data_IF_140719855480
#
_entry.id   IF_140719855480
#
_cell.length_a   1.000
_cell.length_b   1.000
_cell.length_c   1.000
_cell.angle_alpha   90.00
_cell.angle_beta   90.00
_cell.angle_gamma   90.00
#
_symmetry.space_group_name_H-M   'P 1'
#
loop_
_entity.id
_entity.type
_entity.pdbx_description
1 polymer ?
#
# COMPACT_ATOMS: atom_id res chain seq x y z
N UNK A 1 -18.82 -11.04 -28.45
CA UNK A 1 -19.49 -10.46 -27.80
C UNK A 1 -20.04 -10.87 -26.02
N UNK A 2 -19.17 -10.59 -25.29
CA UNK A 2 -19.93 -10.30 -24.13
C UNK A 2 -20.96 -9.84 -23.14
N UNK A 3 -21.51 -11.05 -22.94
CA UNK A 3 -22.81 -10.60 -22.10
C UNK A 3 -22.51 -9.60 -20.78
N UNK A 4 -22.77 -8.35 -21.02
CA UNK A 4 -22.87 -8.04 -19.65
C UNK A 4 -23.69 -7.82 -18.67
N UNK A 5 -24.03 -8.35 -17.42
CA UNK A 5 -24.77 -8.51 -16.63
C UNK A 5 -24.36 -7.68 -15.40
N UNK A 6 -24.95 -6.36 -14.79
CA UNK A 6 -24.76 -5.46 -13.73
C UNK A 6 -25.54 -6.42 -12.87
N UNK A 7 -24.77 -6.83 -11.72
CA UNK A 7 -24.65 -7.31 -10.35
C UNK A 7 -24.63 -5.89 -9.41
N UNK A 8 -25.60 -5.81 -8.82
CA UNK A 8 -25.90 -4.45 -7.58
C UNK A 8 -25.97 -5.00 -6.24
N UNK A 9 -25.27 -4.82 -5.75
CA UNK A 9 -24.86 -5.47 -3.83
C UNK A 9 -25.31 -4.25 -3.33
N UNK A 10 -26.35 -4.39 -2.56
CA UNK A 10 -26.88 -3.72 -1.33
C UNK A 10 -26.02 -4.54 -0.07
N UNK A 11 -25.86 -3.29 0.35
CA UNK A 11 -25.10 -4.46 1.90
C UNK A 11 -25.45 -3.48 3.30
N UNK A 12 -26.55 -3.96 3.68
CA UNK A 12 -27.09 -2.90 4.90
C UNK A 12 -26.61 -3.41 6.21
N UNK A 13 -25.68 -2.64 6.50
CA UNK A 13 -25.52 -2.49 8.11
C UNK A 13 -26.19 -2.16 9.28
N UNK A 14 -26.44 -3.35 10.20
CA UNK A 14 -27.19 -3.08 11.05
C UNK A 14 -26.35 -2.33 12.08
N UNK A 15 -26.48 -0.78 12.29
CA UNK A 15 -25.69 -0.42 13.50
C UNK A 15 -26.13 -0.52 15.17
N UNK A 16 -25.55 -1.10 15.85
CA UNK A 16 -25.94 -1.50 17.05
C UNK A 16 -26.05 -0.09 17.69
N UNK A 17 -26.82 0.66 18.50
CA UNK A 17 -26.88 1.72 19.06
C UNK A 17 -26.81 1.15 20.47
N UNK A 18 -25.63 1.85 20.87
CA UNK A 18 -25.45 1.88 22.76
C UNK A 18 -26.15 3.25 23.16
N UNK A 19 -27.04 2.83 23.76
CA UNK A 19 -27.87 4.13 25.02
C UNK A 19 -27.46 3.91 26.21
N UNK A 20 -26.71 5.58 25.99
CA UNK A 20 -26.44 6.67 27.22
C UNK A 20 -27.54 6.81 28.32
N UNK A 21 -26.91 5.89 29.54
CA UNK A 21 -27.97 6.18 30.63
C UNK A 21 -27.76 7.23 31.63
N UNK A 22 -29.14 8.25 31.43
CA UNK A 22 -29.42 8.98 32.38
C UNK A 22 -30.26 10.20 32.25
N UNK A 23 -31.52 9.37 32.68
CA UNK A 23 -32.45 10.39 33.55
C UNK A 23 -34.12 9.86 34.05
N UNK A 24 -33.62 10.04 35.31
CA UNK A 24 -34.81 9.13 35.69
C UNK A 24 -35.92 10.18 36.09
N UNK A 25 -36.74 9.37 35.49
CA UNK A 25 -37.96 10.23 36.29
C UNK A 25 -39.22 9.11 35.91
N UNK A 26 -39.80 8.72 37.20
CA UNK A 26 -40.54 8.38 37.74
C UNK A 26 -42.48 8.97 37.44
N UNK A 27 -42.97 8.10 36.57
CA UNK A 27 -44.08 7.74 36.65
C UNK A 27 -45.15 7.22 35.76
N UNK A 28 -46.27 6.22 36.71
CA UNK A 28 -47.85 5.58 35.91
C UNK A 28 -47.91 4.59 34.96
N UNK A 29 -47.88 3.39 35.03
CA UNK A 29 -48.40 2.40 34.67
C UNK A 29 -50.07 2.74 34.42
N UNK A 30 -51.06 2.39 33.53
CA UNK A 30 -51.96 1.27 33.87
C UNK A 30 -52.05 0.60 32.79
N UNK A 31 -52.21 -1.08 32.77
CA UNK A 31 -52.78 -2.12 32.51
C UNK A 31 -53.79 -2.47 31.23
N UNK A 32 -53.55 -3.39 30.38
CA UNK A 32 -54.46 -3.92 29.98
C UNK A 32 -54.47 -4.50 28.13
N UNK A 33 -54.13 -5.94 27.69
CA UNK A 33 -55.03 -7.30 28.16
C UNK A 33 -54.22 -7.92 27.11
N UNK A 34 -54.66 -9.42 27.60
CA UNK A 34 -53.70 -10.55 27.18
C UNK A 34 -53.89 -11.34 25.48
N UNK A 35 -53.29 -11.95 25.37
CA UNK A 35 -53.30 -12.97 24.02
C UNK A 35 -52.82 -14.19 23.96
N UNK A 36 -52.14 -15.21 24.23
CA UNK A 36 -51.49 -16.21 24.25
C UNK A 36 -51.18 -16.41 22.67
N UNK A 37 -49.76 -17.23 22.77
CA UNK A 37 -49.90 -18.88 22.26
C UNK A 37 -48.34 -18.89 21.99
N UNK A 38 -47.83 -19.91 22.46
CA UNK A 38 -46.43 -21.12 22.29
C UNK A 38 -44.92 -20.34 22.50
N UNK A 39 -44.45 -20.56 23.98
CA UNK A 39 -43.00 -21.12 24.03
C UNK A 39 -43.04 -22.20 24.09
N UNK A 40 -41.72 -23.00 23.85
CA UNK A 40 -40.07 -23.03 24.64
C UNK A 40 -39.29 -23.51 23.84
N UNK A 41 -37.83 -23.06 23.94
CA UNK A 41 -36.79 -23.81 24.72
C UNK A 41 -35.61 -22.91 25.00
N UNK A 42 -35.78 -22.28 26.21
CA UNK A 42 -34.39 -21.84 26.65
C UNK A 42 -33.42 -22.99 27.61
N UNK A 43 -32.29 -23.34 27.40
CA UNK A 43 -31.68 -24.17 28.58
C UNK A 43 -31.12 -22.65 28.99
N UNK A 44 -31.15 -22.38 30.17
CA UNK A 44 -29.69 -21.29 30.73
C UNK A 44 -28.72 -22.34 31.70
N UNK A 45 -27.52 -21.80 31.63
CA UNK A 45 -26.94 -21.81 32.85
C UNK A 45 -25.97 -20.36 33.20
N UNK A 46 -26.19 -20.32 34.35
CA UNK A 46 -25.24 -19.12 35.68
C UNK A 46 -23.94 -19.64 35.49
N UNK A 47 -22.96 -18.80 35.19
CA UNK A 47 -22.04 -18.67 36.72
C UNK A 47 -21.25 -17.58 36.73
N UNK A 48 -21.18 -16.43 37.47
CA UNK A 48 -20.37 -15.95 38.66
C UNK A 48 -19.23 -15.21 38.09
N UNK A 49 -19.12 -13.93 38.63
CA UNK A 49 -18.09 -13.47 39.13
C UNK A 49 -16.55 -14.29 39.58
N UNK A 50 -15.58 -13.54 38.39
CA UNK A 50 -14.16 -13.23 39.49
C UNK A 50 -13.38 -11.95 38.56
N UNK A 51 -12.69 -11.28 38.67
CA UNK A 51 -12.08 -10.09 38.72
C UNK A 51 -10.43 -10.53 38.46
N UNK A 52 -10.08 -9.44 37.31
CA UNK A 52 -8.55 -9.42 37.25
C UNK A 52 -8.05 -10.08 36.13
N UNK A 53 -6.77 -9.59 35.32
CA UNK A 53 -6.11 -10.12 34.30
C UNK A 53 -6.41 -9.98 32.79
N UNK A 54 -5.82 -8.42 32.42
CA UNK A 54 -4.75 -8.20 31.48
C UNK A 54 -4.12 -9.80 30.09
N UNK A 55 -4.40 -10.08 29.08
CA UNK A 55 -3.90 -10.78 28.11
C UNK A 55 -3.93 -10.75 26.59
N UNK A 56 -3.39 -10.19 25.62
CA UNK A 56 -2.46 -10.29 24.23
C UNK A 56 -3.85 -10.98 23.63
N UNK A 57 -4.05 -10.38 22.14
CA UNK A 57 -4.82 -11.23 21.40
C UNK A 57 -3.66 -12.07 20.54
N UNK A 58 -4.45 -13.06 20.36
CA UNK A 58 -3.68 -14.45 19.61
C UNK A 58 -4.18 -13.92 18.20
N UNK A 59 -3.33 -14.52 16.80
CA UNK A 59 -3.73 -14.61 15.69
C UNK A 59 -4.21 -15.76 14.52
N UNK A 60 -5.32 -15.83 14.29
CA UNK A 60 -5.65 -16.90 13.21
C UNK A 60 -5.67 -17.62 11.78
N UNK A 61 -4.76 -18.55 11.78
CA UNK A 61 -4.76 -18.92 10.63
C UNK A 61 -5.60 -20.29 9.80
N UNK A 62 -6.42 -20.24 8.47
CA UNK A 62 -7.14 -21.21 8.05
C UNK A 62 -6.98 -21.92 6.63
N UNK A 63 -7.00 -23.32 6.36
CA UNK A 63 -7.38 -24.02 5.21
C UNK A 63 -8.33 -24.32 4.49
N UNK A 64 -8.63 -23.75 2.97
CA UNK A 64 -9.64 -23.71 2.44
C UNK A 64 -9.74 -25.10 1.16
N UNK A 65 -10.89 -26.04 1.00
CA UNK A 65 -11.16 -26.61 -0.48
C UNK A 65 -12.23 -26.21 -0.87
N UNK A 66 -12.38 -26.30 -2.26
CA UNK A 66 -13.36 -26.14 -3.22
C UNK A 66 -14.60 -26.85 -3.20
N UNK A 67 -15.83 -25.84 -3.58
CA UNK A 67 -17.04 -26.68 -3.86
C UNK A 67 -17.28 -26.92 -5.34
N UNK A 68 -18.05 -27.00 -5.67
CA UNK A 68 -19.18 -27.49 -6.59
C UNK A 68 -19.62 -26.30 -7.86
N UNK A 69 -19.72 -25.23 -7.57
CA UNK A 69 -20.15 -24.30 -8.75
C UNK A 69 -19.80 -22.66 -8.50
N UNK A 70 -18.26 -23.15 -9.98
CA UNK A 70 -17.86 -22.23 -11.03
C UNK A 70 -18.07 -20.45 -10.28
N UNK A 71 -18.12 -19.91 -9.41
CA UNK A 71 -18.03 -18.49 -8.64
C UNK A 71 -16.98 -19.10 -7.76
N UNK A 72 -15.97 -18.12 -7.51
CA UNK A 72 -15.14 -18.38 -6.40
C UNK A 72 -15.91 -16.66 -5.64
N UNK A 73 -16.61 -16.91 -4.88
CA UNK A 73 -17.16 -16.47 -3.54
C UNK A 73 -16.50 -16.53 -2.70
N UNK A 74 -16.17 -14.98 -1.85
CA UNK A 74 -15.64 -15.12 -0.56
C UNK A 74 -16.43 -15.49 0.58
N UNK A 75 -15.68 -16.63 1.47
CA UNK A 75 -15.81 -16.67 2.71
C UNK A 75 -15.26 -16.54 3.85
N UNK A 76 -15.13 -14.87 4.56
CA UNK A 76 -14.44 -15.12 5.50
C UNK A 76 -14.37 -15.56 6.92
N UNK A 77 -13.34 -16.71 7.62
CA UNK A 77 -13.36 -17.22 8.90
C UNK A 77 -12.10 -17.39 9.40
N UNK A 78 -12.44 -17.07 10.87
CA UNK A 78 -11.15 -16.86 11.60
C UNK A 78 -10.73 -18.48 12.47
N UNK A 79 -9.40 -18.82 12.86
CA UNK A 79 -8.73 -20.10 13.67
C UNK A 79 -7.03 -19.65 14.27
N UNK A 80 -7.04 -19.34 15.66
CA UNK A 80 -6.05 -18.69 16.16
C UNK A 80 -4.49 -19.56 16.52
N UNK A 81 -3.60 -18.73 16.22
CA UNK A 81 -2.08 -19.13 16.37
C UNK A 81 -1.66 -17.94 16.79
N UNK A 82 -0.79 -18.06 18.22
CA UNK A 82 -0.28 -17.16 19.39
C UNK A 82 1.30 -17.80 19.24
N UNK A 83 2.23 -17.49 18.30
CA UNK A 83 3.73 -17.03 18.65
C UNK A 83 4.42 -16.35 17.85
N UNK A 84 4.78 -15.15 18.52
CA UNK A 84 6.31 -14.60 18.36
C UNK A 84 6.31 -12.91 19.07
N UNK A 85 6.20 -12.58 20.49
CA UNK A 85 7.34 -11.55 20.44
C UNK A 85 7.88 -12.58 22.57
N UNK A 86 9.17 -11.98 22.74
CA UNK A 86 9.66 -10.64 22.52
C UNK A 86 11.39 -11.29 22.08
N UNK A 87 11.56 -10.93 20.89
CA UNK A 87 13.43 -10.79 19.77
C UNK A 87 13.82 -9.23 19.97
N UNK A 88 13.23 -8.36 20.53
CA UNK A 88 13.62 -7.35 20.16
C UNK A 88 13.51 -5.89 21.83
N UNK A 89 13.46 -7.01 22.62
CA UNK A 89 13.80 -6.69 24.35
C UNK A 89 15.55 -6.63 24.24
N UNK A 90 16.47 -5.44 24.43
CA UNK A 90 17.32 -4.82 24.50
C UNK A 90 18.44 -4.85 23.75
N UNK A 91 18.53 -3.59 23.13
CA UNK A 91 19.45 -3.19 22.14
C UNK A 91 20.89 -3.65 21.98
N UNK A 92 20.94 -4.71 21.13
CA UNK A 92 22.72 -5.21 20.79
C UNK A 92 23.79 -4.20 20.36
N UNK A 93 24.52 -3.86 21.44
CA UNK A 93 25.76 -2.59 21.41
C UNK A 93 26.76 -3.47 20.07
N UNK A 94 26.43 -3.31 18.82
CA UNK A 94 27.64 -3.87 18.01
C UNK A 94 28.30 -2.28 17.62
N UNK A 95 29.44 -2.77 18.83
CA UNK A 95 30.63 -1.96 18.77
C UNK A 95 31.35 -1.39 17.50
N UNK A 96 31.09 -2.77 15.98
CA UNK A 96 32.41 -2.42 15.28
C UNK A 96 31.58 -1.95 13.99
N UNK A 97 31.97 -0.52 13.68
CA UNK A 97 31.30 0.59 12.22
C UNK A 97 31.65 -0.09 11.19
N UNK A 98 32.57 -1.03 10.88
CA UNK A 98 32.95 -1.35 10.14
C UNK A 98 32.17 -2.82 9.41
N UNK A 99 31.74 -3.56 10.34
CA UNK A 99 30.94 -4.80 10.19
C UNK A 99 29.69 -4.01 9.45
N UNK A 100 29.22 -2.99 9.84
CA UNK A 100 27.88 -2.70 9.31
C UNK A 100 27.89 -2.38 7.56
N UNK A 101 28.75 -1.45 6.94
CA UNK A 101 29.53 -1.19 6.08
C UNK A 101 30.01 -1.76 5.33
N UNK A 102 30.69 -3.41 5.59
CA UNK A 102 31.02 -4.59 5.02
C UNK A 102 29.49 -5.24 4.69
N UNK A 103 29.01 -5.55 5.86
CA UNK A 103 27.46 -6.28 5.68
C UNK A 103 26.34 -5.62 4.20
N UNK A 104 26.41 -4.37 4.12
CA UNK A 104 25.92 -3.66 3.53
C UNK A 104 26.70 -3.65 2.14
N UNK A 105 27.83 -3.26 2.14
CA UNK A 105 28.53 -3.36 1.33
C UNK A 105 28.53 -4.92 0.23
N UNK A 106 28.29 -6.06 0.82
CA UNK A 106 28.79 -7.54 0.35
C UNK A 106 27.43 -8.02 0.15
N UNK A 107 26.49 -6.86 0.84
CA UNK A 107 24.94 -7.52 0.29
C UNK A 107 24.32 -7.28 -0.95
N UNK A 108 25.10 -5.44 -0.94
CA UNK A 108 24.44 -4.71 -2.32
C UNK A 108 25.77 -5.34 -3.45
N UNK A 109 26.84 -5.06 -3.34
CA UNK A 109 27.86 -5.95 -4.22
C UNK A 109 27.77 -7.27 -4.58
N UNK A 110 27.48 -8.47 -3.62
CA UNK A 110 27.19 -9.77 -3.63
C UNK A 110 26.14 -10.40 -4.93
N UNK A 111 25.01 -9.41 -4.25
CA UNK A 111 23.53 -9.22 -5.49
C UNK A 111 23.86 -8.77 -6.66
N UNK A 112 24.90 -7.83 -6.97
CA UNK A 112 25.47 -7.42 -7.86
C UNK A 112 26.33 -8.51 -8.65
N UNK A 113 27.26 -9.03 -8.12
CA UNK A 113 27.85 -10.10 -9.10
C UNK A 113 26.95 -11.20 -9.19
N UNK A 114 25.78 -11.46 -8.52
CA UNK A 114 25.74 -12.79 -8.82
C UNK A 114 24.37 -12.79 -10.00
N UNK A 115 23.95 -11.48 -10.58
CA UNK A 115 23.33 -11.24 -11.72
C UNK A 115 23.65 -11.30 -12.83
N UNK A 116 25.51 -11.44 -12.78
CA UNK A 116 25.82 -11.57 -13.75
C UNK A 116 26.53 -12.82 -14.10
N UNK A 117 26.05 -13.97 -14.02
CA UNK A 117 26.48 -15.61 -14.14
C UNK A 117 25.50 -16.35 -13.91
N UNK A 118 24.13 -16.01 -14.21
CA UNK A 118 22.82 -16.90 -14.56
C UNK A 118 21.87 -17.04 -15.81
N UNK A 119 22.70 -16.24 -16.81
CA UNK A 119 21.80 -16.29 -18.09
C UNK A 119 22.32 -17.80 -18.62
N UNK A 120 22.12 -19.00 -18.59
CA UNK A 120 22.17 -19.95 -19.42
C UNK A 120 20.70 -20.32 -19.85
N UNK A 121 20.91 -20.07 -21.34
CA UNK A 121 19.57 -20.96 -22.40
C UNK A 121 18.24 -20.27 -21.92
N UNK A 122 17.54 -19.68 -22.71
CA UNK A 122 16.33 -18.96 -23.49
C UNK A 122 16.20 -18.46 -24.43
N UNK A 123 15.78 -18.82 -25.47
CA UNK A 123 15.70 -17.83 -26.77
C UNK A 123 15.57 -16.64 -26.85
N UNK A 124 16.08 -15.44 -26.61
CA UNK A 124 16.35 -14.01 -26.24
C UNK A 124 15.46 -13.43 -27.55
N UNK A 125 14.07 -13.18 -27.55
CA UNK A 125 13.87 -12.03 -28.03
C UNK A 125 14.42 -11.02 -26.90
N UNK A 126 15.06 -9.94 -28.13
CA UNK A 126 16.04 -8.97 -27.86
C UNK A 126 15.17 -8.20 -26.42
N UNK A 127 16.39 -8.37 -25.20
CA UNK A 127 15.65 -7.36 -24.36
C UNK A 127 16.24 -5.93 -24.57
N UNK A 128 15.14 -5.18 -24.59
CA UNK A 128 15.43 -3.77 -24.90
C UNK A 128 16.59 -3.25 -24.31
N UNK A 129 17.75 -2.09 -24.42
CA UNK A 129 18.56 -1.75 -23.91
C UNK A 129 17.96 -1.03 -22.59
N UNK A 130 19.15 -0.92 -21.44
CA UNK A 130 18.48 -0.01 -20.25
C UNK A 130 18.75 0.94 -20.24
N UNK A 131 18.42 1.75 -19.99
CA UNK A 131 18.67 3.32 -20.11
C UNK A 131 19.37 3.87 -18.70
N UNK A 132 20.10 3.26 -18.43
CA UNK A 132 20.81 3.56 -16.86
C UNK A 132 20.61 5.86 -17.13
N UNK A 133 21.60 6.10 -17.71
CA UNK A 133 21.77 7.48 -17.66
C UNK A 133 20.65 8.46 -17.64
N UNK A 134 19.58 7.89 -18.59
CA UNK A 134 18.44 8.57 -18.59
C UNK A 134 17.51 8.42 -17.42
N UNK A 135 17.88 7.90 -16.68
CA UNK A 135 17.08 7.55 -15.09
C UNK A 135 17.66 8.05 -14.13
N UNK A 136 19.18 8.40 -14.22
CA UNK A 136 19.74 9.23 -12.92
C UNK A 136 19.52 10.74 -13.67
N UNK A 137 19.42 11.24 -14.98
CA UNK A 137 18.89 12.62 -15.21
C UNK A 137 17.67 12.82 -14.94
N UNK A 138 16.62 11.85 -15.35
CA UNK A 138 15.65 12.51 -14.53
C UNK A 138 14.96 12.26 -13.17
N UNK A 139 15.72 11.31 -12.57
CA UNK A 139 15.78 11.19 -10.76
C UNK A 139 16.70 12.24 -10.43
N UNK A 140 17.61 12.90 -10.99
CA UNK A 140 18.50 14.21 -10.89
C UNK A 140 17.40 15.21 -11.37
N UNK A 141 17.04 15.73 -12.00
CA UNK A 141 16.15 16.68 -12.21
C UNK A 141 14.64 16.99 -11.33
N UNK A 142 14.25 16.02 -11.38
CA UNK A 142 12.81 15.69 -10.24
C UNK A 142 13.49 15.64 -8.32
N UNK A 143 14.62 15.64 -8.28
CA UNK A 143 15.39 16.10 -7.14
C UNK A 143 16.14 17.18 -6.80
N UNK A 144 16.55 18.06 -8.04
CA UNK A 144 17.10 19.17 -8.14
C UNK A 144 15.35 20.12 -7.83
N UNK A 145 14.46 19.52 -8.70
CA UNK A 145 12.85 20.39 -8.79
C UNK A 145 12.47 20.23 -7.11
N UNK A 146 12.62 19.52 -6.52
CA UNK A 146 11.74 18.85 -5.18
C UNK A 146 12.83 19.72 -3.89
N UNK A 147 14.32 19.98 -4.39
CA UNK A 147 15.53 20.73 -3.38
C UNK A 147 14.63 21.77 -3.41
N UNK A 148 14.74 22.78 -4.76
CA UNK A 148 14.42 23.70 -5.25
C UNK A 148 13.35 24.45 -4.12
N UNK A 149 12.54 23.38 -4.10
CA UNK A 149 11.03 23.55 -3.37
C UNK A 149 10.90 23.74 -1.86
N UNK A 150 11.90 22.38 -1.33
CA UNK A 150 11.80 22.68 -0.41
C UNK A 150 12.77 24.26 0.34
N UNK A 151 13.88 24.54 -0.47
CA UNK A 151 14.50 25.78 0.07
C UNK A 151 13.50 27.32 -0.18
N UNK A 152 12.64 26.55 -1.35
CA UNK A 152 11.39 28.44 -1.26
C UNK A 152 10.75 28.51 -0.06
N UNK A 153 10.83 27.19 0.25
CA UNK A 153 9.82 27.01 1.90
C UNK A 153 10.97 26.74 3.15
N UNK A 154 12.07 27.45 2.59
CA UNK A 154 13.01 27.41 3.52
C UNK A 154 12.68 27.62 5.94
N UNK A 155 11.47 28.82 5.63
CA UNK A 155 11.40 29.40 6.83
C UNK A 155 10.11 28.49 7.68
N UNK A 156 9.91 27.58 6.80
CA UNK A 156 9.14 26.49 7.75
C UNK A 156 9.64 25.25 8.23
N UNK A 157 11.17 25.50 8.07
CA UNK A 157 11.81 23.87 8.51
C UNK A 157 13.42 24.46 9.47
N UNK A 158 12.94 25.63 9.97
CA UNK A 158 13.88 26.09 10.75
C UNK A 158 14.17 25.70 12.42
N UNK A 159 13.20 25.26 12.37
CA UNK A 159 13.29 24.58 13.66
C UNK A 159 13.85 23.01 13.42
N UNK A 160 14.32 22.33 12.53
CA UNK A 160 14.75 21.00 12.31
C UNK A 160 16.19 21.04 12.03
N UNK A 161 17.14 22.22 11.81
CA UNK A 161 18.02 22.73 11.63
C UNK A 161 19.10 22.58 12.85
N UNK A 162 19.47 21.40 12.86
CA UNK A 162 20.71 20.63 13.77
C UNK A 162 22.19 20.59 13.26
N UNK A 163 22.31 21.16 11.99
CA UNK A 163 23.86 20.90 11.31
C UNK A 163 24.32 22.37 10.53
N UNK A 164 25.24 22.49 10.21
CA UNK A 164 25.75 23.90 9.62
C UNK A 164 26.52 22.90 8.15
N UNK A 165 26.51 23.77 6.91
CA UNK A 165 27.13 23.66 6.28
C UNK A 165 29.06 23.65 6.06
N UNK A 166 29.33 22.78 7.43
CA UNK A 166 30.51 22.85 7.79
C UNK A 166 31.35 21.40 7.77
N UNK A 167 32.44 20.66 7.18
CA UNK A 167 33.05 19.98 7.51
C UNK A 167 32.73 18.57 8.85
N UNK A 168 32.96 19.44 9.71
CA UNK A 168 32.56 18.98 11.32
C UNK A 168 31.21 18.46 11.31
N UNK A 169 30.02 19.36 10.93
CA UNK A 169 28.94 18.92 11.48
C UNK A 169 28.55 17.95 10.13
N UNK A 170 28.89 17.89 9.15
CA UNK A 170 28.50 16.80 7.97
C UNK A 170 29.47 15.58 8.39
N UNK A 171 30.74 15.54 8.91
CA UNK A 171 31.55 14.38 9.44
C UNK A 171 30.63 13.52 10.59
N UNK A 172 29.75 14.33 11.42
CA UNK A 172 28.80 14.09 12.39
C UNK A 172 27.28 13.82 11.78
N UNK A 173 26.92 14.05 10.78
CA UNK A 173 25.82 13.79 10.11
C UNK A 173 25.85 12.20 9.34
N UNK A 174 26.94 12.52 8.79
CA UNK A 174 27.50 11.45 7.81
C UNK A 174 27.50 10.11 8.50
N UNK A 175 28.75 10.01 9.88
CA UNK A 175 29.29 8.74 10.04
C UNK A 175 28.96 8.89 11.53
N UNK A 176 28.26 9.38 12.26
CA UNK A 176 27.46 9.36 13.76
C UNK A 176 26.15 8.95 13.77
N UNK A 177 25.69 8.30 15.00
CA UNK A 177 24.16 8.24 14.87
C UNK A 177 23.58 9.46 15.24
N UNK A 178 24.05 10.91 15.18
CA UNK A 178 23.77 11.94 15.85
C UNK A 178 22.89 12.65 14.73
N UNK A 179 23.17 12.15 13.26
CA UNK A 179 22.34 12.50 12.12
C UNK A 179 21.03 11.65 11.81
N UNK A 180 21.25 10.82 12.44
CA UNK A 180 19.78 9.92 12.33
C UNK A 180 18.32 9.68 13.87
N UNK A 181 17.78 10.06 13.39
CA UNK A 181 16.34 10.39 14.15
C UNK A 181 15.36 9.24 13.50
N UNK A 182 13.86 9.08 14.41
CA UNK A 182 12.33 9.25 13.85
C UNK A 182 12.15 10.28 13.99
N UNK A 183 11.86 10.94 12.95
CA UNK A 183 11.09 12.28 13.04
C UNK A 183 9.67 12.44 14.07
N UNK A 184 8.75 13.55 14.37
CA UNK A 184 7.25 13.15 14.23
C UNK A 184 6.78 14.14 13.30
N UNK A 185 6.96 13.90 12.24
CA UNK A 185 6.40 14.49 10.76
C UNK A 185 4.85 14.28 11.17
N UNK A 186 4.14 15.27 10.41
CA UNK A 186 2.73 14.92 10.22
C UNK A 186 2.63 14.05 9.19
N UNK A 187 1.06 13.21 9.26
CA UNK A 187 0.62 12.24 8.20
C UNK A 187 1.43 12.49 6.52
N UNK A 188 0.48 13.83 6.75
CA UNK A 188 0.49 14.05 5.04
C UNK A 188 2.28 14.02 4.31
N UNK A 189 3.35 14.59 5.38
CA UNK A 189 4.47 14.20 5.13
C UNK A 189 5.04 12.86 4.99
N UNK A 190 4.63 12.36 5.77
CA UNK A 190 5.05 10.64 5.83
C UNK A 190 4.58 10.34 4.55
N UNK A 191 2.94 9.80 4.30
CA UNK A 191 2.64 9.07 3.18
C UNK A 191 2.84 9.72 2.16
N UNK A 192 3.29 10.94 1.63
CA UNK A 192 4.13 11.48 0.46
C UNK A 192 4.92 10.98 0.68
N UNK A 193 6.30 10.51 1.86
CA UNK A 193 7.39 9.46 0.68
C UNK A 193 7.40 8.12 0.79
N UNK A 194 6.40 7.89 0.83
CA UNK A 194 6.28 6.64 0.14
C UNK A 194 5.81 6.87 -1.49
N UNK A 195 5.26 7.69 -1.98
CA UNK A 195 4.82 8.23 -3.44
C UNK A 195 6.47 9.09 -3.90
N UNK A 196 7.27 9.60 -3.23
CA UNK A 196 8.48 9.79 -3.80
C UNK A 196 9.41 9.00 -4.13
N UNK A 197 9.24 7.99 -3.41
CA UNK A 197 9.52 6.63 -3.46
C UNK A 197 9.50 5.99 -4.77
N UNK A 198 8.29 5.74 -4.95
CA UNK A 198 7.47 5.77 -6.32
C UNK A 198 7.57 5.75 -7.71
N UNK A 199 7.73 7.13 -7.48
CA UNK A 199 8.71 8.27 -8.39
C UNK A 199 10.08 7.42 -8.92
N UNK A 200 10.69 7.64 -7.55
CA UNK A 200 12.15 7.57 -7.68
C UNK A 200 12.43 5.79 -8.28
N UNK A 201 11.45 4.87 -8.10
CA UNK A 201 11.15 3.94 -8.28
C UNK A 201 11.07 3.71 -9.99
N UNK A 202 9.96 4.29 -10.06
CA UNK A 202 9.28 4.17 -11.41
C UNK A 202 10.72 4.97 -12.33
N UNK A 203 10.91 5.95 -12.38
CA UNK A 203 12.36 6.83 -13.34
C UNK A 203 13.26 5.87 -13.73
N UNK A 204 13.78 4.85 -12.52
CA UNK A 204 14.50 3.72 -12.94
C UNK A 204 14.10 2.58 -13.75
N UNK A 205 12.76 2.01 -13.23
CA UNK A 205 11.69 0.80 -13.87
C UNK A 205 11.27 1.33 -15.49
N UNK A 206 10.78 2.74 -15.52
CA UNK A 206 10.38 3.10 -16.67
C UNK A 206 11.27 3.24 -17.91
N UNK A 207 12.72 3.19 -17.18
CA UNK A 207 14.15 3.09 -18.21
C UNK A 207 15.27 1.48 -18.19
N UNK A 208 13.69 0.82 -18.15
CA UNK A 208 14.41 -1.18 -18.32
C UNK A 208 15.01 -1.22 -17.16
N UNK A 209 15.04 -0.99 -16.01
CA UNK A 209 15.91 -1.66 -14.99
C UNK A 209 14.87 -2.65 -14.18
N UNK A 210 15.85 -3.76 -13.57
CA UNK A 210 14.63 -5.07 -12.93
C UNK A 210 14.05 -4.10 -11.70
N UNK A 211 13.25 -4.63 -11.17
CA UNK A 211 12.43 -4.38 -10.10
C UNK A 211 13.43 -4.33 -9.21
N UNK A 212 14.66 -5.01 -8.60
CA UNK A 212 15.60 -4.79 -7.67
C UNK A 212 16.89 -3.59 -7.68
N UNK A 213 17.03 -2.85 -9.02
CA UNK A 213 17.45 -2.10 -9.76
C UNK A 213 17.11 -0.70 -9.13
N UNK A 214 15.87 -1.16 -9.54
CA UNK A 214 14.82 0.59 -9.24
C UNK A 214 14.61 0.52 -7.77
N UNK A 215 14.01 -0.43 -6.96
CA UNK A 215 14.38 -0.59 -5.61
C UNK A 215 15.38 0.18 -4.85
N UNK A 216 16.78 0.07 -5.52
CA UNK A 216 17.51 0.56 -5.40
C UNK A 216 17.79 2.25 -5.63
N UNK A 217 17.26 2.45 -6.51
CA UNK A 217 16.82 4.11 -6.73
C UNK A 217 16.24 4.47 -5.87
N UNK A 218 14.75 3.82 -5.32
CA UNK A 218 14.10 4.62 -4.36
C UNK A 218 14.52 4.46 -3.26
N UNK A 219 15.61 4.03 -2.31
CA UNK A 219 16.56 3.77 -1.38
C UNK A 219 17.77 4.95 -1.68
N UNK A 220 18.32 4.51 -2.56
CA UNK A 220 19.20 5.81 -2.86
C UNK A 220 18.82 7.49 -2.87
N UNK A 221 17.83 7.38 -3.67
CA UNK A 221 16.99 8.57 -3.49
C UNK A 221 16.62 9.37 -2.26
N UNK A 222 16.04 8.34 -1.42
CA UNK A 222 15.67 9.21 -0.15
C UNK A 222 16.82 9.18 0.68
N UNK A 223 18.23 8.34 0.11
CA UNK A 223 19.36 8.64 0.84
C UNK A 223 20.00 9.98 0.36
N UNK A 224 20.28 10.38 -1.26
CA UNK A 224 20.38 11.76 -1.21
C UNK A 224 19.36 12.86 -0.68
N UNK A 225 18.38 12.75 -0.62
CA UNK A 225 17.81 13.71 -0.04
C UNK A 225 17.46 14.17 0.88
N UNK A 226 17.76 13.09 2.12
CA UNK A 226 17.97 13.17 3.21
C UNK A 226 19.49 13.79 3.74
N UNK A 227 20.11 13.30 3.29
CA UNK A 227 21.71 13.92 3.46
C UNK A 227 22.29 14.70 2.54
N UNK A 228 21.83 15.33 1.61
CA UNK A 228 22.61 16.21 0.22
C UNK A 228 20.81 17.39 0.28
N UNK A 229 19.89 17.26 0.21
CA UNK A 229 18.93 18.20 -0.13
C UNK A 229 18.84 19.18 0.94
N UNK A 230 18.84 17.78 2.71
CA UNK A 230 18.22 18.23 3.85
C UNK A 230 19.20 17.99 4.24
N UNK A 231 20.25 19.02 4.17
CA UNK A 231 21.75 18.48 4.54
C UNK A 231 21.86 19.19 5.71
N UNK A 232 21.10 20.06 6.58
CA UNK A 232 20.62 21.02 7.77
C UNK A 232 19.91 19.85 9.11
N UNK A 233 19.30 19.53 8.71
CA UNK A 233 18.24 18.68 9.09
C UNK A 233 19.00 16.70 9.64
N UNK A 234 18.62 16.52 11.05
CA UNK A 234 18.36 15.09 11.09
C UNK A 234 17.81 14.23 9.85
N UNK A 235 19.14 13.34 9.14
CA UNK A 235 18.32 11.86 8.23
C UNK A 235 17.00 11.24 8.98
N UNK A 236 16.14 11.25 8.71
CA UNK A 236 14.39 10.86 9.00
C UNK A 236 14.80 9.27 9.17
N UNK A 237 14.59 8.32 9.59
CA UNK A 237 14.58 7.24 9.67
C UNK A 237 13.14 6.75 9.37
N UNK A 238 11.94 7.07 9.17
CA UNK A 238 11.30 6.59 9.13
C UNK A 238 10.70 6.81 7.83
N UNK A 239 11.42 8.17 6.72
CA UNK A 239 11.09 8.81 5.31
C UNK A 239 11.85 8.02 4.89
N UNK A 240 13.53 7.40 5.45
CA UNK A 240 13.90 6.61 4.44
C UNK A 240 13.09 5.18 4.49
N UNK A 241 12.36 4.63 4.84
CA UNK A 241 12.06 3.83 5.22
C UNK A 241 10.71 3.64 4.87
N UNK A 242 9.46 4.97 4.74
CA UNK A 242 8.83 5.00 3.80
C UNK A 242 9.00 5.08 2.00
N UNK A 243 9.94 5.74 1.94
CA UNK A 243 10.72 5.77 1.07
C UNK A 243 11.00 4.81 0.23
N UNK A 244 11.58 3.86 0.83
CA UNK A 244 13.09 2.96 0.28
C UNK A 244 11.67 1.35 0.28
N UNK A 245 10.86 1.28 0.77
CA UNK A 245 9.45 0.45 0.69
C UNK A 245 8.56 0.60 0.10
N UNK A 246 8.07 1.53 0.20
CA UNK A 246 6.72 1.96 -0.29
C UNK A 246 7.23 2.36 -2.12
N UNK A 247 8.37 2.82 -2.17
CA UNK A 247 8.48 2.76 -3.38
C UNK A 247 8.55 1.27 -4.47
N UNK A 248 8.72 0.13 -3.95
CA UNK A 248 8.47 -0.74 -4.99
C UNK A 248 7.01 -0.79 -4.60
N UNK A 249 6.70 -1.30 -3.27
CA UNK A 249 4.93 -1.53 -3.00
C UNK A 249 4.06 -0.13 -3.75
N UNK A 250 4.03 0.51 -4.27
CA UNK A 250 3.56 1.76 -5.41
C UNK A 250 3.99 1.45 -6.37
N UNK A 251 5.27 1.56 -6.82
CA UNK A 251 5.64 1.73 -8.14
C UNK A 251 5.34 0.59 -9.18
N UNK A 252 5.82 -0.38 -8.39
CA UNK A 252 5.81 -1.74 -9.35
C UNK A 252 4.36 -1.70 -9.64
N UNK A 253 3.53 -2.16 -8.80
CA UNK A 253 1.83 -2.23 -9.31
C UNK A 253 1.74 -1.20 -10.82
N UNK A 254 1.75 0.02 -10.20
CA UNK A 254 1.36 1.10 -11.04
C UNK A 254 2.35 0.74 -12.39
N UNK A 255 3.16 0.61 -12.27
CA UNK A 255 4.15 0.14 -13.52
C UNK A 255 3.72 -0.94 -14.01
N UNK A 256 3.63 -1.97 -13.92
CA UNK A 256 2.72 -3.45 -14.29
C UNK A 256 1.52 -2.99 -14.74
N UNK A 257 0.55 -2.38 -14.27
CA UNK A 257 -0.69 -1.81 -14.80
C UNK A 257 -0.35 -1.40 -16.13
N UNK A 258 -0.01 0.05 -15.89
CA UNK A 258 0.67 1.07 -16.99
C UNK A 258 1.57 0.29 -18.31
N UNK A 259 2.25 -0.91 -17.89
CA UNK A 259 2.52 -1.26 -19.08
C UNK A 259 1.62 -2.35 -19.43
N UNK A 260 0.81 -3.08 -19.26
CA UNK A 260 -0.53 -3.83 -19.71
C UNK A 260 -0.97 -2.59 -20.57
N UNK A 261 -1.55 -1.69 -20.41
CA UNK A 261 -2.29 0.12 -21.22
C UNK A 261 -1.04 0.19 -22.52
N UNK A 262 0.32 0.05 -22.06
CA UNK A 262 0.84 0.70 -23.11
C UNK A 262 1.61 -0.47 -23.99
N UNK A 263 1.31 -1.26 -23.53
CA UNK A 263 1.47 -2.86 -24.65
C UNK A 263 0.36 -3.01 -25.78
N UNK A 264 -0.58 -2.24 -25.21
CA UNK A 264 -2.21 -2.24 -26.66
C UNK A 264 -1.55 -0.80 -27.43
N UNK A 265 -2.56 -0.49 -28.37
CA UNK A 265 -2.91 0.50 -29.63
C UNK A 265 -3.77 0.94 -29.27
N UNK A 266 -4.04 2.33 -29.82
CA UNK A 266 -4.93 2.78 -29.50
C UNK A 266 -4.68 4.19 -28.21
N UNK A 267 -5.38 4.80 -28.49
CA UNK A 267 -5.34 6.60 -27.57
C UNK A 267 -5.65 6.59 -26.06
N UNK A 268 -6.79 5.42 -26.03
CA UNK A 268 -7.66 5.06 -24.37
C UNK A 268 -6.09 4.56 -24.27
N UNK A 269 -5.84 3.55 -24.41
CA UNK A 269 -4.35 2.76 -23.87
C UNK A 269 -3.29 3.79 -23.67
N UNK A 270 -2.82 4.35 -24.01
CA UNK A 270 -2.12 5.73 -24.05
C UNK A 270 -2.59 6.71 -23.06
N UNK A 271 -3.47 7.46 -22.62
CA UNK A 271 -3.99 7.73 -22.04
C UNK A 271 -3.96 7.32 -20.56
N UNK A 272 -4.60 5.90 -20.44
CA UNK A 272 -4.61 5.02 -18.92
C UNK A 272 -3.02 4.84 -19.09
N UNK A 273 -2.31 4.68 -19.64
CA UNK A 273 -0.72 4.63 -19.51
C UNK A 273 -0.24 5.62 -18.84
N UNK A 274 -0.61 7.19 -19.53
CA UNK A 274 -0.65 8.14 -18.73
C UNK A 274 -0.61 8.40 -17.33
N UNK A 275 -2.09 8.44 -17.44
CA UNK A 275 -2.90 8.49 -15.76
C UNK A 275 -2.49 7.53 -14.90
N UNK A 276 -2.07 6.39 -15.12
CA UNK A 276 -1.62 5.27 -13.94
C UNK A 276 -0.44 5.26 -13.48
N UNK A 277 0.52 5.53 -15.40
CA UNK A 277 2.28 5.32 -14.46
C UNK A 277 2.01 6.70 -15.52
N UNK A 278 2.14 8.26 -15.12
CA UNK A 278 2.87 9.66 -15.71
C UNK A 278 4.31 9.18 -16.38
N UNK A 279 5.21 8.58 -15.26
CA UNK A 279 6.47 8.26 -15.79
C UNK A 279 6.79 7.35 -17.05
N UNK A 280 6.16 6.12 -16.97
CA UNK A 280 6.20 5.45 -18.00
C UNK A 280 5.42 5.64 -19.36
N UNK A 281 4.04 6.66 -18.90
CA UNK A 281 3.40 7.13 -20.30
C UNK A 281 4.19 8.46 -20.80
N UNK A 282 4.99 9.70 -19.97
CA UNK A 282 6.20 10.10 -20.69
C UNK A 282 7.24 9.95 -21.42
N UNK A 283 7.72 8.13 -20.80
CA UNK A 283 8.96 8.03 -21.22
C UNK A 283 8.75 6.90 -22.57
N UNK A 284 7.40 6.47 -22.40
CA UNK A 284 7.40 5.64 -23.84
C UNK A 284 6.79 6.75 -24.78
N UNK A 285 6.36 7.98 -24.57
CA UNK A 285 6.06 8.82 -25.46
C UNK A 285 7.51 9.32 -26.01
N UNK A 286 8.63 9.59 -25.62
CA UNK A 286 9.72 9.87 -25.57
C UNK A 286 10.36 8.94 -26.82
N UNK A 287 10.18 7.60 -26.09
CA UNK A 287 10.71 6.65 -26.94
C UNK A 287 10.19 6.23 -28.23
N UNK A 288 8.85 6.72 -28.42
CA UNK A 288 8.24 6.78 -29.41
C UNK A 288 7.43 5.17 -29.93
N UNK A 289 7.88 5.18 -32.00
CA UNK A 289 7.27 3.74 -31.81
C UNK A 289 7.79 2.09 -31.59
N UNK A 290 9.12 2.28 -31.26
CA UNK A 290 9.53 1.35 -31.31
C UNK A 290 9.10 0.38 -29.52
N UNK A 291 8.19 -0.17 -29.84
CA UNK A 291 7.34 -0.94 -28.97
C UNK A 291 7.74 -2.69 -28.87
N UNK A 292 8.76 -2.78 -28.05
CA UNK A 292 9.03 -4.14 -27.47
C UNK A 292 8.04 -3.78 -25.99
N UNK A 293 7.06 -5.46 -25.92
CA UNK A 293 6.31 -5.71 -24.98
C UNK A 293 7.67 -5.74 -23.78
N UNK A 294 7.50 -4.69 -22.38
CA UNK A 294 8.62 -4.74 -21.77
C UNK A 294 8.63 -5.80 -20.48
N UNK A 295 6.93 -6.82 -20.52
CA UNK A 295 7.12 -7.78 -19.87
C UNK A 295 6.31 -8.95 -20.64
N UNK A 296 6.23 -10.21 -19.67
CA UNK A 296 5.78 -11.64 -20.72
C UNK A 296 3.75 -10.95 -20.97
N UNK A 297 3.66 -11.22 -22.43
CA UNK A 297 2.25 -10.85 -23.11
C UNK A 297 1.16 -11.62 -23.05
N UNK A 298 1.23 -12.47 -22.22
CA UNK A 298 -0.01 -13.33 -21.38
C UNK A 298 -0.03 -12.99 -19.84
N UNK A 299 -0.68 -11.96 -19.87
CA UNK A 299 -1.22 -11.90 -18.59
C UNK A 299 -2.41 -12.07 -18.06
N UNK A 300 -3.02 -12.19 -16.81
CA UNK A 300 -4.38 -12.56 -16.87
C UNK A 300 -4.56 -11.14 -16.23
N UNK A 301 -5.92 -10.50 -15.79
CA UNK A 301 -6.35 -9.37 -15.60
C UNK A 301 -7.97 -9.28 -15.40
N UNK A 302 -8.13 -8.36 -14.03
CA UNK A 302 -9.35 -8.20 -13.57
C UNK A 302 -9.26 -6.60 -13.37
N UNK A 303 -10.41 -5.69 -13.89
CA UNK A 303 -10.22 -4.33 -13.94
C UNK A 303 -11.80 -4.02 -13.70
N UNK A 304 -11.97 -3.35 -12.80
CA UNK A 304 -13.26 -2.72 -12.08
C UNK A 304 -13.66 -1.76 -11.96
N UNK A 305 -14.62 -0.84 -12.33
CA UNK A 305 -15.08 0.37 -12.20
C UNK A 305 -16.55 0.70 -11.32
N UNK A 306 -16.68 0.92 -10.19
CA UNK A 306 -17.39 1.03 -9.48
C UNK A 306 -17.86 2.21 -9.19
N UNK A 307 -19.21 2.79 -9.03
CA UNK A 307 -19.91 3.73 -9.42
C UNK A 307 -21.38 3.37 -8.13
N UNK A 308 -21.62 4.51 -6.90
CA UNK A 308 -22.48 3.50 -5.89
C UNK A 308 -23.12 4.59 -5.04
N UNK A 309 -23.47 4.46 -4.07
CA UNK A 309 -23.51 5.35 -2.90
C UNK A 309 -23.78 4.62 -1.57
N UNK A 310 -23.02 5.25 -0.39
CA UNK A 310 -22.70 4.91 1.06
C UNK A 310 -23.78 5.49 1.50
N UNK A 311 -24.04 4.46 2.47
CA UNK A 311 -24.53 5.65 4.02
C UNK A 311 -23.70 5.48 5.08
N UNK A 312 -23.56 6.63 5.82
CA UNK A 312 -22.34 6.67 7.02
C UNK A 312 -21.91 8.29 7.65
N UNK A 313 -21.54 7.74 8.64
CA UNK A 313 -21.37 8.89 9.76
C UNK A 313 -20.45 10.02 8.72
N UNK A 314 -20.81 11.44 8.56
CA UNK A 314 -20.18 12.47 7.86
C UNK A 314 -19.66 13.39 8.56
N UNK A 315 -18.44 14.16 8.22
CA UNK A 315 -18.54 15.15 8.44
C UNK A 315 -19.66 16.11 8.92
N UNK A 316 -19.11 16.64 9.54
CA UNK A 316 -20.19 17.82 10.79
C UNK A 316 -21.03 19.35 10.02
N UNK A 317 -20.52 19.53 8.53
CA UNK A 317 -20.66 20.53 7.62
C UNK A 317 -22.10 19.91 7.12
N UNK A 318 -22.54 18.98 6.71
CA UNK A 318 -23.96 18.49 5.48
C UNK A 318 -24.50 17.40 6.72
N UNK A 319 -25.88 17.68 6.63
CA UNK A 319 -26.81 16.45 7.59
C UNK A 319 -27.18 15.67 6.64
N UNK A 320 -26.61 15.21 5.30
CA UNK A 320 -26.64 14.04 4.43
C UNK A 320 -26.05 12.79 4.48
N UNK A 321 -26.60 11.87 5.71
CA UNK A 321 -26.12 10.47 5.99
C UNK A 321 -25.24 9.81 4.38
N UNK A 322 -25.83 10.20 2.94
CA UNK A 322 -25.73 9.67 1.78
C UNK A 322 -24.36 10.38 1.21
N UNK A 323 -23.65 9.25 0.68
CA UNK A 323 -22.41 9.90 -0.29
C UNK A 323 -22.44 9.44 -1.61
N UNK A 324 -22.31 9.41 -2.51
CA UNK A 324 -21.43 9.06 -3.60
C UNK A 324 -20.02 8.32 -3.28
N UNK A 325 -20.27 7.31 -4.18
CA UNK A 325 -18.66 6.36 -3.92
C UNK A 325 -18.34 5.89 -5.12
N UNK A 326 -16.97 6.28 -5.70
CA UNK A 326 -16.44 5.59 -6.46
C UNK A 326 -14.88 5.43 -6.27
N UNK A 327 -14.94 4.12 -7.15
CA UNK A 327 -13.40 2.66 -6.62
C UNK A 327 -13.57 2.38 -8.17
N UNK A 328 -11.66 2.56 -8.11
CA UNK A 328 -11.23 1.52 -9.44
C UNK A 328 -10.52 0.56 -8.44
N UNK A 329 -10.66 -0.78 -9.19
CA UNK A 329 -9.54 -1.94 -9.00
C UNK A 329 -9.13 -2.37 -9.60
N UNK A 330 -7.90 -2.49 -9.97
CA UNK A 330 -6.75 -2.84 -10.88
C UNK A 330 -6.27 -4.01 -10.33
N UNK A 331 -6.50 -5.09 -11.61
CA UNK A 331 -5.41 -6.32 -10.86
C UNK A 331 -4.97 -7.00 -11.67
N UNK A 332 -3.19 -6.85 -11.83
CA UNK A 332 -2.98 -7.87 -13.20
C UNK A 332 -2.31 -9.21 -12.42
N UNK A 333 -2.40 -10.42 -12.81
CA UNK A 333 -1.66 -11.26 -12.84
C UNK A 333 -0.39 -11.45 -13.97
N UNK A 334 0.70 -11.66 -14.10
CA UNK A 334 1.50 -11.30 -14.88
C UNK A 334 2.42 -13.14 -15.05
N UNK A 335 1.87 -14.02 -14.26
CA UNK A 335 2.69 -15.63 -14.49
C UNK A 335 2.03 -16.20 -15.64
N UNK A 336 2.55 -16.88 -16.39
CA UNK A 336 2.18 -16.82 -17.88
C UNK A 336 1.13 -18.37 -18.06
N UNK A 337 0.28 -17.86 -18.43
CA UNK A 337 -1.26 -19.57 -18.06
C UNK A 337 -1.92 -19.31 -16.96
N UNK A 338 -1.86 -17.98 -16.30
CA UNK A 338 -2.80 -18.46 -14.78
C UNK A 338 -3.95 -17.87 -15.31
N UNK A 339 -4.66 -18.92 -14.43
CA UNK A 339 -6.40 -19.14 -14.44
C UNK A 339 -6.26 -20.17 -16.02
N UNK A 340 -6.00 -20.82 -16.35
CA UNK A 340 -5.86 -21.93 -17.60
C UNK A 340 -5.57 -22.91 -16.98
N UNK A 341 -6.00 -24.48 -17.67
CA UNK A 341 -5.64 -25.67 -17.47
C UNK A 341 -4.03 -25.52 -17.71
N UNK A 342 -3.05 -26.60 -16.74
CA UNK A 342 -1.82 -26.71 -17.11
C UNK A 342 -1.41 -27.38 -15.85
N UNK A 343 -0.47 -27.90 -15.77
CA UNK A 343 0.32 -28.49 -14.65
C UNK A 343 2.05 -28.11 -14.32
N UNK A 344 2.82 -27.64 -13.82
CA UNK A 344 3.66 -27.31 -13.72
C UNK A 344 4.25 -26.72 -11.89
N UNK A 345 5.64 -26.05 -12.26
CA UNK A 345 5.92 -25.43 -11.09
C UNK A 345 7.32 -24.07 -12.11
N UNK A 346 7.40 -23.45 -10.92
CA UNK A 346 8.81 -22.83 -11.37
C UNK A 346 8.88 -21.45 -10.70
N UNK A 347 9.84 -20.34 -11.26
CA UNK A 347 10.33 -19.63 -10.10
C UNK A 347 10.22 -18.34 -10.75
N UNK A 348 9.52 -17.59 -10.43
CA UNK A 348 9.24 -16.23 -11.12
C UNK A 348 10.06 -15.16 -10.74
N UNK A 349 11.52 -14.45 -10.95
CA UNK A 349 12.36 -13.44 -11.04
C UNK A 349 11.13 -12.13 -11.16
N UNK A 350 10.42 -12.10 -12.29
CA UNK A 350 9.87 -10.71 -12.47
C UNK A 350 8.06 -10.62 -11.06
N UNK A 351 7.58 -9.73 -11.05
CA UNK A 351 7.15 -9.63 -10.17
C UNK A 351 5.14 -10.49 -10.71
N UNK A 352 4.44 -11.18 -10.39
CA UNK A 352 3.38 -11.67 -10.15
C UNK A 352 2.34 -11.56 -10.00
N UNK A 353 1.95 -10.88 -9.09
CA UNK A 353 0.53 -9.94 -8.74
C UNK A 353 0.33 -8.93 -8.19
N UNK A 354 -0.05 -7.94 -9.27
CA UNK A 354 -0.11 -6.47 -9.10
C UNK A 354 -1.36 -5.94 -8.95
N UNK A 355 -1.62 -5.02 -7.73
CA UNK A 355 -3.10 -4.61 -7.10
C UNK A 355 -2.52 -3.28 -7.37
N UNK A 356 -4.04 -2.51 -7.64
CA UNK A 356 -3.89 -0.90 -7.00
C UNK A 356 -5.21 -0.93 -7.04
N UNK A 357 -5.84 -0.32 -5.89
CA UNK A 357 -6.95 -0.21 -5.83
C UNK A 357 -7.20 1.09 -4.96
N UNK A 358 -8.15 2.48 -5.55
CA UNK A 358 -8.39 3.68 -5.10
C UNK A 358 -9.76 3.52 -5.52
N UNK A 359 -10.46 4.33 -4.16
CA UNK A 359 -12.21 4.79 -3.73
C UNK A 359 -11.83 6.11 -2.92
N UNK A 360 -13.05 6.88 -3.42
CA UNK A 360 -12.69 8.29 -2.74
C UNK A 360 -15.01 7.80 -2.62
N UNK A 361 -15.10 8.63 -1.62
CA UNK A 361 -16.65 9.14 -1.06
C UNK A 361 -16.32 10.53 -1.24
N UNK A 362 -17.67 11.31 -1.76
CA UNK A 362 -17.77 12.40 -1.98
C UNK A 362 -19.41 12.73 -0.77
N UNK A 363 -19.58 14.09 -0.40
CA UNK A 363 -20.46 14.24 0.43
C UNK A 363 -20.63 16.10 -0.35
N UNK A 364 -21.79 16.37 -0.49
CA UNK A 364 -22.10 16.83 -1.79
C UNK A 364 -20.85 17.09 -2.60
N UNK A 365 -20.21 18.60 -2.73
CA UNK A 365 -18.67 19.30 -3.59
C UNK A 365 -17.45 18.41 -2.81
N UNK A 366 -17.57 17.84 -1.63
CA UNK A 366 -16.40 17.86 -0.79
C UNK A 366 -15.82 16.39 -0.78
N UNK A 367 -14.70 15.44 -1.08
CA UNK A 367 -14.75 14.55 -0.73
C UNK A 367 -14.33 14.39 0.97
N UNK A 368 -14.91 12.85 1.33
CA UNK A 368 -15.66 12.70 2.74
C UNK A 368 -14.87 12.21 2.79
N UNK A 369 -14.22 10.63 2.17
CA UNK A 369 -12.94 9.84 2.56
C UNK A 369 -12.71 9.25 1.02
N UNK A 370 -10.87 9.12 1.34
CA UNK A 370 -9.99 8.52 -0.09
C UNK A 370 -9.35 7.31 0.98
N UNK A 371 -9.36 6.53 -0.15
CA UNK A 371 -8.87 5.37 0.45
C UNK A 371 -7.60 4.55 -0.93
N UNK A 372 -6.40 4.35 -0.54
CA UNK A 372 -5.87 3.97 -1.59
C UNK A 372 -4.90 2.27 -1.22
N UNK A 373 -5.36 1.42 -1.80
CA UNK A 373 -4.01 0.12 -1.37
C UNK A 373 -3.43 -0.33 -3.05
N UNK A 374 -2.24 0.00 -2.78
CA UNK A 374 -1.32 -1.05 -3.71
C UNK A 374 -0.55 -2.37 -3.10
N UNK A 375 -0.39 -3.58 -3.93
CA UNK A 375 -0.06 -4.62 -3.33
C UNK A 375 0.93 -5.33 -4.82
N UNK A 376 2.01 -5.93 -3.97
CA UNK A 376 2.93 -6.55 -5.79
C UNK A 376 3.53 -7.75 -5.14
N UNK A 377 3.61 -8.63 -5.72
CA UNK A 377 4.50 -9.66 -5.50
C UNK A 377 5.66 -9.62 -6.23
N UNK A 378 6.98 -9.71 -5.70
CA UNK A 378 8.00 -9.05 -6.37
C UNK A 378 8.52 -10.39 -7.39
N UNK A 379 8.88 -11.36 -6.54
CA UNK A 379 9.24 -12.52 -7.34
C UNK A 379 7.95 -13.91 -6.60
N UNK A 380 8.74 -14.75 -6.68
CA UNK A 380 7.84 -15.77 -6.11
C UNK A 380 8.04 -17.55 -7.05
N UNK A 381 7.60 -18.94 -6.27
CA UNK A 381 7.62 -19.72 -6.25
C UNK A 381 6.42 -20.08 -6.62
N UNK A 382 6.02 -20.34 -7.93
CA UNK A 382 4.09 -20.92 -8.56
C UNK A 382 4.59 -22.21 -8.33
N UNK A 383 3.30 -22.68 -8.49
CA UNK A 383 2.98 -24.28 -8.64
C UNK A 383 1.16 -24.40 -9.32
N UNK A 384 1.28 -25.12 -10.00
CA UNK A 384 0.15 -25.30 -11.00
C UNK A 384 -0.44 -26.64 -11.01
N UNK A 385 -1.43 -27.30 -10.98
CA UNK A 385 -1.93 -28.71 -11.22
C UNK A 385 -3.63 -28.10 -11.72
N UNK A 386 -4.03 -27.54 -12.49
CA UNK A 386 -5.18 -27.22 -12.76
C UNK A 386 -5.81 -28.29 -14.19
N UNK A 387 -6.61 -28.72 -14.04
CA UNK A 387 -7.31 -29.54 -15.28
C UNK A 387 -8.90 -28.70 -16.07
N UNK A 388 -8.52 -29.20 -16.87
CA UNK A 388 -10.28 -28.16 -17.78
C UNK A 388 -11.37 -29.38 -17.97
N UNK A 389 -12.57 -29.56 -17.28
CA UNK A 389 -13.39 -30.41 -18.14
C UNK A 389 -14.37 -30.41 -19.13
N UNK A 390 -15.28 -31.51 -19.73
CA UNK A 390 -15.33 -31.05 -21.02
C UNK A 390 -16.50 -29.84 -21.00
N UNK A 391 -17.10 -29.88 -20.42
CA UNK A 391 -17.83 -28.01 -20.00
C UNK A 391 -16.91 -27.06 -19.92
N UNK A 392 -15.76 -26.92 -20.20
CA UNK A 392 -14.35 -25.93 -19.83
C UNK A 392 -13.97 -25.10 -18.32
N UNK A 393 -14.86 -25.50 -17.12
CA UNK A 393 -15.08 -25.38 -16.33
C UNK A 393 -13.58 -26.29 -15.51
N UNK A 394 -12.43 -25.10 -14.65
CA UNK A 394 -11.16 -25.58 -14.48
C UNK A 394 -11.45 -26.14 -12.93
N UNK A 395 -10.66 -27.35 -12.77
CA UNK A 395 -10.21 -28.05 -11.64
C UNK A 395 -9.05 -28.42 -11.00
N UNK A 396 -8.98 -27.78 -9.90
CA UNK A 396 -7.47 -27.83 -9.72
C UNK A 396 -7.16 -27.07 -8.24
N UNK A 397 -5.87 -26.81 -8.25
CA UNK A 397 -5.23 -25.45 -7.61
C UNK A 397 -4.12 -25.03 -8.52
N UNK A 398 -3.91 -23.69 -8.12
CA UNK A 398 -2.75 -22.82 -8.37
C UNK A 398 -2.44 -21.95 -7.30
N UNK A 399 -0.97 -22.11 -6.93
CA UNK A 399 -0.53 -20.84 -5.91
C UNK A 399 0.76 -20.53 -6.49
N UNK A 400 0.82 -19.54 -5.48
CA UNK A 400 2.31 -19.16 -5.08
C UNK A 400 2.75 -18.30 -4.33
N UNK A 401 4.44 -18.26 -3.68
CA UNK A 401 4.32 -18.19 -2.70
C UNK A 401 5.96 -16.73 -2.78
N UNK A 402 5.22 -15.94 -2.32
CA UNK A 402 7.01 -14.80 -2.65
C UNK A 402 7.34 -13.93 -1.66
N UNK A 403 7.56 -12.51 -1.52
CA UNK A 403 8.15 -11.67 -0.89
C UNK A 403 6.95 -10.74 -1.74
N UNK A 404 5.86 -10.21 -0.71
CA UNK A 404 4.93 -9.50 -0.90
C UNK A 404 5.04 -8.17 -0.01
N UNK A 405 4.86 -6.90 -0.87
CA UNK A 405 4.95 -5.22 -0.30
C UNK A 405 3.55 -5.47 -1.01
N UNK A 406 3.15 -4.16 0.13
CA UNK A 406 2.04 -3.30 0.29
C UNK A 406 2.19 -1.80 0.45
N UNK A 407 1.16 -1.08 0.14
CA UNK A 407 0.90 0.63 1.29
C UNK A 407 -0.90 0.49 0.93
N UNK A 408 -1.12 0.69 2.21
CA UNK A 408 -2.31 0.80 1.68
C UNK A 408 -2.33 2.53 3.06
N UNK A 409 -3.57 3.06 2.84
CA UNK A 409 -3.96 4.52 2.82
C UNK A 409 -5.07 4.98 2.68
N UNK A 410 -5.64 5.84 3.83
CA UNK A 410 -6.69 6.21 4.17
C UNK A 410 -7.24 7.14 4.75
N UNK A 411 -7.58 8.26 4.23
CA UNK A 411 -7.80 9.85 5.20
C UNK A 411 -9.25 10.00 4.95
N UNK A 412 -9.93 10.41 6.06
CA UNK A 412 -11.59 10.80 6.04
C UNK A 412 -11.50 12.37 6.58
N UNK A 413 -12.47 12.93 6.16
CA UNK A 413 -12.34 14.18 6.31
C UNK A 413 -13.36 14.42 8.17
N UNK A 414 -12.49 15.01 8.69
CA UNK A 414 -12.54 14.71 10.02
C UNK A 414 -14.34 15.49 10.58
N UNK A 415 -14.80 14.50 11.57
CA UNK A 415 -16.07 14.57 12.05
C UNK A 415 -16.22 15.83 13.16
N UNK A 416 -15.44 16.63 13.34
CA UNK A 416 -15.05 17.45 14.56
C UNK A 416 -13.73 18.54 14.50
N UNK A 417 -13.99 19.57 13.89
CA UNK A 417 -13.03 20.57 14.17
C UNK A 417 -12.18 20.19 15.49
N UNK A 418 -11.16 19.64 15.84
CA UNK A 418 -10.72 19.67 17.44
C UNK A 418 -10.89 20.82 18.11
N UNK A 419 -11.28 20.50 19.62
CA UNK A 419 -12.03 21.52 20.70
C UNK A 419 -10.86 22.43 20.57
N UNK A 420 -9.58 22.38 20.33
CA UNK A 420 -8.19 23.28 20.66
C UNK A 420 -8.49 24.32 19.90
N UNK A 421 -9.39 24.40 18.79
CA UNK A 421 -9.61 26.09 18.10
C UNK A 421 -10.40 26.33 19.11
N UNK A 422 -11.70 26.04 19.61
CA UNK A 422 -12.44 26.82 20.23
C UNK A 422 -12.19 26.94 21.63
N UNK A 423 -10.65 26.87 22.21
CA UNK A 423 -9.80 27.26 23.22
C UNK A 423 -9.34 28.36 22.90
N UNK A 424 -9.69 29.06 21.77
CA UNK A 424 -8.89 30.24 21.33
C UNK A 424 -7.33 29.95 21.54
N UNK A 425 -6.83 29.01 21.27
CA UNK A 425 -5.35 28.72 20.47
C UNK A 425 -5.09 29.16 19.17
N UNK A 426 -4.94 30.44 19.05
CA UNK A 426 -4.90 31.09 18.16
C UNK A 426 -3.17 30.92 17.32
N UNK A 427 -2.44 29.97 18.18
CA UNK A 427 -0.98 29.78 17.78
C UNK A 427 -0.83 29.30 16.56
N UNK A 428 -0.61 30.06 15.53
CA UNK A 428 0.27 29.07 14.23
C UNK A 428 0.98 27.87 14.33
N UNK A 429 1.86 27.87 15.52
CA UNK A 429 2.59 26.70 15.37
C UNK A 429 1.97 25.75 16.43
N UNK A 430 0.29 25.58 16.37
CA UNK A 430 -0.22 24.80 16.83
C UNK A 430 -1.02 24.17 16.07
N UNK A 431 -1.52 24.39 14.14
CA UNK A 431 -1.98 24.00 13.73
C UNK A 431 -1.92 22.11 13.50
N UNK A 432 -2.65 21.38 14.38
CA UNK A 432 -2.89 20.02 13.89
C UNK A 432 -3.31 19.68 12.53
N UNK A 433 -2.69 19.03 11.72
CA UNK A 433 -2.77 18.28 10.76
C UNK A 433 -4.37 17.46 11.00
N UNK A 434 -5.45 18.48 9.97
CA UNK A 434 -6.83 17.55 10.37
C UNK A 434 -6.47 15.90 9.03
N UNK A 435 -7.05 15.17 9.29
CA UNK A 435 -7.83 14.90 10.85
C UNK A 435 -6.85 14.88 11.75
N UNK A 436 -7.62 14.92 12.91
CA UNK A 436 -6.89 14.59 14.19
C UNK A 436 -7.37 13.76 14.97
N UNK A 437 -7.80 12.86 14.66
CA UNK A 437 -8.57 11.53 15.59
C UNK A 437 -7.40 10.49 14.40
N UNK A 438 -6.58 9.59 15.42
CA UNK A 438 -6.20 8.51 14.32
C UNK A 438 -7.06 7.34 13.99
N UNK A 439 -8.15 7.07 13.78
CA UNK A 439 -8.92 6.30 13.29
C UNK A 439 -9.31 6.91 12.12
N UNK A 440 -9.14 8.02 11.61
CA UNK A 440 -9.57 8.61 11.08
C UNK A 440 -8.77 9.20 9.49
N UNK A 441 -7.30 8.70 10.05
CA UNK A 441 -6.37 8.45 9.20
C UNK A 441 -5.47 7.74 9.39
N UNK A 442 -5.00 7.12 8.39
CA UNK A 442 -3.57 6.36 8.19
C UNK A 442 -2.96 5.93 7.03
N UNK A 443 -1.73 5.65 6.89
CA UNK A 443 -0.97 5.02 6.04
C UNK A 443 0.21 3.90 6.68
N UNK A 444 0.38 2.87 5.90
CA UNK A 444 1.31 1.77 5.92
C UNK A 444 1.56 1.00 4.99
N UNK A 445 3.31 1.15 5.06
CA UNK A 445 3.78 -0.13 4.36
C UNK A 445 4.69 -1.24 4.97
N UNK A 446 3.59 -2.42 4.36
CA UNK A 446 4.61 -3.40 4.43
C UNK A 446 5.96 -4.33 3.86
N UNK A 447 6.51 -4.46 4.31
CA UNK A 447 7.72 -4.84 3.96
C UNK A 447 7.74 -6.26 3.62
N UNK A 448 7.27 -6.84 4.40
CA UNK A 448 7.14 -8.50 3.86
C UNK A 448 6.21 -9.28 4.35
N UNK A 449 4.82 -9.57 3.73
CA UNK A 449 3.57 -10.45 4.55
C UNK A 449 3.35 -10.81 3.92
N UNK A 450 2.13 -12.24 4.22
CA UNK A 450 1.31 -12.90 3.62
C UNK A 450 0.79 -11.78 2.91
N UNK A 451 0.44 -11.98 1.49
CA UNK A 451 -0.87 -12.07 0.60
C UNK A 451 -2.56 -12.68 0.70
N UNK A 452 -3.11 -12.53 1.22
CA UNK A 452 -4.37 -13.22 1.18
C UNK A 452 -5.33 -12.09 0.62
#
# INVERSE_FOLDING_TARGET
MADMRPHVFFDVAQGGAELDGSDLHERNIPQRQAGNNHAPCVIGSRSKSRTAEEKSGNSQVLIWCSNKHGTIDRCQGLCYFSAFEPLFGQGIPVKNKKLQFLLIFFMVFGLWAAENKADIQSKEEAKPAKKVGRAFIEMGINLTVSTLNYWDKYAKFIEDWQFTLTWKDQKRKFFTSEGLRLDSNNLRLNWTHAWSGALYYNWARSNQLSPLASSLFAFGGSLIWEYFAEFREVASINDNIFTAIGGPAIGEPLFQIADHFRSRPGLANRVACLLIDPVLGINDFIDGNNRGPRLPTREWRDFRFSLGGKQGPVSPVDNHSGHAALALDLRLVTLPGYGQAGSGSGYSRQPIDNEYRISCSFNGRLVEELSARTRCALSGWWWKNVRADQSGGLHGCEFWLGPVMGWDFFQKKPIVPYDGNDLGMIDPWLEREQPTRYTDKHSTVNLIGPAF
#
